data_IF_584327767514
#
_entry.id   IF_584327767514
#
_cell.length_a   1.000
_cell.length_b   1.000
_cell.length_c   1.000
_cell.angle_alpha   90.00
_cell.angle_beta   90.00
_cell.angle_gamma   90.00
#
_symmetry.space_group_name_H-M   'P 1'
#
loop_
_entity.id
_entity.type
_entity.pdbx_description
1 polymer ?
#
# COMPACT_ATOMS: atom_id res chain seq x y z
N UNK A 1 3.17 -8.05 12.68
CA UNK A 1 4.62 -8.52 12.74
C UNK A 1 5.96 -9.15 13.67
N UNK A 2 6.24 -10.22 13.39
CA UNK A 2 6.58 -11.25 14.71
C UNK A 2 5.63 -12.25 14.62
N UNK A 3 4.26 -13.04 14.15
CA UNK A 3 3.94 -14.24 14.15
C UNK A 3 4.45 -14.86 12.76
N UNK A 4 4.37 -15.89 13.19
CA UNK A 4 4.76 -17.37 12.14
C UNK A 4 3.83 -17.81 11.84
N UNK A 5 2.58 -17.16 10.45
CA UNK A 5 1.88 -17.59 9.75
C UNK A 5 2.23 -18.02 8.35
N UNK A 6 1.99 -19.22 7.60
CA UNK A 6 2.05 -19.26 6.28
C UNK A 6 1.08 -19.06 5.77
N UNK A 7 0.76 -17.67 4.86
CA UNK A 7 -0.86 -17.56 4.35
C UNK A 7 -1.23 -18.80 3.35
N UNK A 8 -0.17 -19.10 2.70
CA UNK A 8 -0.34 -20.18 1.61
C UNK A 8 -0.94 -21.50 1.98
N UNK A 9 -0.52 -21.95 3.48
CA UNK A 9 -1.09 -23.55 4.06
C UNK A 9 -2.04 -23.34 5.35
N UNK A 10 -2.05 -22.00 5.89
CA UNK A 10 -2.45 -21.73 7.50
C UNK A 10 -3.61 -20.96 7.80
N UNK A 11 -4.98 -21.65 7.36
CA UNK A 11 -6.52 -21.26 7.67
C UNK A 11 -6.05 -20.00 8.30
N UNK A 12 -6.64 -18.76 8.19
CA UNK A 12 -6.92 -17.44 8.90
C UNK A 12 -7.56 -17.70 9.95
N UNK A 13 -7.48 -18.07 11.70
CA UNK A 13 -8.35 -17.66 12.51
C UNK A 13 -9.25 -17.01 13.04
N UNK A 14 -10.31 -16.78 11.67
CA UNK A 14 -11.34 -15.79 12.62
C UNK A 14 -12.19 -15.92 13.24
N UNK A 15 -12.63 -15.14 14.44
CA UNK A 15 -13.26 -14.90 15.29
C UNK A 15 -14.46 -13.66 15.60
N UNK A 16 -15.54 -14.16 16.60
CA UNK A 16 -16.37 -13.03 16.76
C UNK A 16 -16.06 -12.25 17.75
N UNK A 17 -15.75 -11.03 17.75
CA UNK A 17 -14.91 -9.73 18.74
C UNK A 17 -16.19 -9.06 19.09
N UNK A 18 -17.37 -8.59 19.70
CA UNK A 18 -18.34 -8.05 20.31
C UNK A 18 -19.39 -7.87 18.81
N UNK A 19 -18.97 -7.07 17.74
CA UNK A 19 -20.11 -6.27 16.65
C UNK A 19 -19.22 -6.64 16.07
N UNK A 20 -18.07 -6.95 15.83
CA UNK A 20 -16.64 -7.29 14.50
C UNK A 20 -16.56 -8.85 14.80
N UNK A 21 -16.42 -8.93 13.14
CA UNK A 21 -15.67 -10.68 12.76
C UNK A 21 -13.65 -9.62 12.55
N UNK A 22 -13.30 -10.89 13.28
CA UNK A 22 -11.46 -10.30 13.17
C UNK A 22 -11.03 -11.52 13.08
N UNK A 23 -9.46 -11.70 12.78
CA UNK A 23 -8.56 -12.74 12.87
C UNK A 23 -7.73 -12.62 14.14
N UNK A 24 -7.16 -13.64 14.38
CA UNK A 24 -6.04 -14.33 15.39
C UNK A 24 -4.79 -13.85 14.84
N UNK A 25 -4.09 -12.69 15.38
CA UNK A 25 -2.97 -12.95 14.88
C UNK A 25 -1.98 -12.26 13.60
N UNK A 26 -3.04 -12.60 12.60
CA UNK A 26 -3.15 -11.60 10.91
C UNK A 26 -4.21 -10.58 10.76
N UNK A 27 -4.13 -10.56 9.24
CA UNK A 27 -4.96 -9.59 8.73
C UNK A 27 -6.22 -10.70 8.47
N UNK A 28 -7.33 -9.98 8.33
CA UNK A 28 -8.41 -11.00 8.44
C UNK A 28 -8.84 -10.99 6.28
N UNK A 29 -7.97 -9.59 5.54
CA UNK A 29 -8.29 -9.43 4.34
C UNK A 29 -9.86 -10.14 4.05
N UNK A 30 -10.71 -9.83 4.05
CA UNK A 30 -11.79 -10.21 3.75
C UNK A 30 -12.63 -9.26 2.72
N UNK A 31 -11.74 -8.22 2.34
CA UNK A 31 -12.19 -7.30 1.02
C UNK A 31 -11.84 -7.86 -0.25
N UNK A 32 -13.45 -8.05 -1.05
CA UNK A 32 -14.73 -7.52 -0.66
C UNK A 32 -15.47 -8.65 -0.77
N UNK A 33 -15.05 -9.40 0.69
CA UNK A 33 -16.08 -10.74 0.74
C UNK A 33 -17.50 -10.27 1.01
N UNK A 34 -17.74 -9.32 1.38
CA UNK A 34 -19.14 -8.75 1.37
C UNK A 34 -19.81 -8.44 0.01
N UNK A 35 -19.00 -7.82 -1.09
CA UNK A 35 -19.06 -7.87 -2.21
C UNK A 35 -19.60 -8.60 -3.04
N UNK A 36 -18.96 -10.06 -2.91
CA UNK A 36 -18.71 -11.40 -3.72
C UNK A 36 -20.17 -12.07 -3.22
N UNK A 37 -20.20 -11.92 -1.39
CA UNK A 37 -21.11 -12.01 -1.29
C UNK A 37 -22.87 -11.74 -1.38
N UNK A 38 -23.00 -10.68 -1.64
CA UNK A 38 -24.21 -10.05 -2.12
C UNK A 38 -24.47 -10.12 -3.45
N UNK A 39 -23.55 -10.32 -4.54
CA UNK A 39 -23.78 -10.88 -5.59
C UNK A 39 -24.00 -12.06 -5.80
N UNK A 40 -23.17 -13.26 -4.88
CA UNK A 40 -23.72 -14.57 -5.07
C UNK A 40 -25.36 -15.03 -4.94
N UNK A 41 -25.46 -14.45 -3.89
CA UNK A 41 -26.93 -14.23 -2.78
C UNK A 41 -28.20 -13.66 -4.05
N UNK A 42 -27.71 -12.49 -4.63
CA UNK A 42 -28.80 -12.15 -5.98
C UNK A 42 -28.75 -12.95 -7.25
N UNK A 43 -27.28 -13.80 -7.30
CA UNK A 43 -28.14 -14.44 -8.50
C UNK A 43 -28.31 -16.27 -8.02
N UNK A 44 -28.36 -16.68 -6.81
CA UNK A 44 -28.70 -17.76 -6.63
C UNK A 44 -30.52 -17.59 -5.89
N UNK A 45 -30.83 -16.50 -4.70
CA UNK A 45 -31.58 -16.48 -4.34
C UNK A 45 -33.14 -16.40 -5.39
N UNK A 46 -34.06 -17.01 -5.10
CA UNK A 46 -35.20 -17.42 -5.84
C UNK A 46 -36.17 -16.40 -5.81
N UNK A 47 -36.24 -15.55 -4.50
CA UNK A 47 -37.26 -14.97 -3.78
C UNK A 47 -37.07 -13.23 -4.32
N UNK A 48 -36.01 -13.14 -4.92
CA UNK A 48 -35.54 -11.71 -5.44
C UNK A 48 -36.05 -11.71 -7.07
N UNK A 49 -36.56 -10.85 -7.31
CA UNK A 49 -37.30 -10.43 -8.59
C UNK A 49 -36.55 -9.75 -9.47
N UNK A 50 -36.04 -10.34 -9.94
CA UNK A 50 -34.73 -9.31 -10.74
C UNK A 50 -34.63 -9.50 -12.96
N UNK A 51 -33.75 -8.75 -13.72
CA UNK A 51 -34.17 -9.23 -14.85
C UNK A 51 -32.76 -9.51 -15.15
N UNK A 52 -31.99 -9.90 -16.11
CA UNK A 52 -30.90 -10.65 -16.39
C UNK A 52 -30.03 -9.75 -15.47
N UNK A 53 -28.96 -10.59 -14.88
CA UNK A 53 -27.95 -10.37 -14.27
C UNK A 53 -26.67 -11.22 -14.64
N UNK A 54 -25.41 -10.46 -14.30
CA UNK A 54 -24.51 -11.19 -14.83
C UNK A 54 -23.88 -10.32 -13.01
N UNK A 55 -22.29 -11.53 -12.46
CA UNK A 55 -21.72 -11.35 -11.62
C UNK A 55 -20.45 -11.26 -11.97
N UNK A 56 -19.66 -10.15 -11.92
CA UNK A 56 -18.27 -10.09 -12.39
C UNK A 56 -17.71 -10.29 -11.16
N UNK A 57 -16.89 -11.11 -11.16
CA UNK A 57 -15.74 -11.51 -9.83
C UNK A 57 -14.24 -11.16 -10.65
N UNK A 58 -13.36 -10.28 -10.33
CA UNK A 58 -11.76 -10.04 -10.65
C UNK A 58 -11.01 -10.27 -9.50
N UNK A 59 -9.53 -10.37 -10.10
CA UNK A 59 -8.58 -10.71 -9.24
C UNK A 59 -7.58 -9.53 -9.15
N UNK A 60 -6.84 -9.02 -7.99
CA UNK A 60 -5.69 -8.64 -7.80
C UNK A 60 -6.18 -6.60 -7.99
N UNK A 61 -7.23 -7.02 -7.37
CA UNK A 61 -7.72 -5.33 -6.98
C UNK A 61 -6.50 -4.31 -6.40
N UNK A 62 -6.17 -5.30 -4.89
CA UNK A 62 -4.59 -3.97 -4.20
C UNK A 62 -3.65 -4.20 -4.89
N UNK A 63 -3.13 -4.87 -5.89
CA UNK A 63 -1.53 -5.03 -6.50
C UNK A 63 -1.82 -4.10 -7.25
N UNK A 64 -3.01 -3.83 -8.66
CA UNK A 64 -3.24 -3.32 -9.20
C UNK A 64 -4.32 -3.37 -10.50
N UNK A 65 -5.60 -3.57 -9.95
CA UNK A 65 -6.55 -4.28 -10.61
C UNK A 65 -6.34 -5.13 -12.25
N UNK A 66 -5.29 -6.12 -12.03
CA UNK A 66 -5.24 -6.47 -13.58
C UNK A 66 -6.16 -7.37 -13.65
N UNK A 67 -6.99 -8.09 -12.63
CA UNK A 67 -8.56 -8.70 -13.51
C UNK A 67 -9.24 -7.40 -13.92
N UNK A 68 -9.53 -6.59 -13.37
CA UNK A 68 -10.30 -5.18 -14.63
C UNK A 68 -9.33 -4.94 -15.22
N UNK A 69 -8.17 -4.04 -15.48
CA UNK A 69 -7.69 -3.88 -16.75
C UNK A 69 -7.92 -5.10 -17.66
N UNK A 70 -7.80 -6.39 -17.45
CA UNK A 70 -7.24 -7.01 -18.20
C UNK A 70 -8.89 -7.65 -18.88
N UNK A 71 -10.00 -7.22 -18.71
CA UNK A 71 -11.40 -7.05 -19.55
C UNK A 71 -11.76 -6.45 -20.72
N UNK A 72 -11.73 -7.41 -21.43
CA UNK A 72 -12.27 -7.08 -23.28
C UNK A 72 -13.44 -6.37 -23.18
N UNK A 73 -13.58 -5.53 -24.20
CA UNK A 73 -15.26 -5.03 -24.25
C UNK A 73 -15.63 -6.38 -25.00
N UNK A 74 -16.94 -6.17 -24.62
CA UNK A 74 -18.14 -7.17 -25.04
C UNK A 74 -18.20 -8.48 -24.04
N UNK A 75 -17.41 -8.57 -22.53
CA UNK A 75 -17.10 -9.38 -22.17
C UNK A 75 -18.34 -9.53 -21.26
N UNK A 76 -19.31 -8.60 -20.97
CA UNK A 76 -20.44 -8.23 -20.50
C UNK A 76 -21.47 -7.62 -21.12
N UNK A 77 -22.70 -8.32 -21.00
CA UNK A 77 -23.88 -7.65 -21.80
C UNK A 77 -24.72 -6.47 -20.75
N UNK A 78 -24.45 -6.64 -19.69
CA UNK A 78 -25.04 -5.59 -18.78
C UNK A 78 -25.17 -4.15 -19.13
N UNK A 79 -25.70 -2.98 -18.94
CA UNK A 79 -25.63 -1.79 -19.35
C UNK A 79 -25.60 -1.21 -17.85
N UNK A 80 -25.93 -1.69 -16.70
CA UNK A 80 -26.09 -1.04 -15.69
C UNK A 80 -24.61 -1.85 -14.75
N UNK A 81 -24.11 -1.38 -14.13
CA UNK A 81 -23.06 -1.96 -13.28
C UNK A 81 -23.30 -1.32 -11.63
N UNK A 82 -23.48 -2.32 -10.85
CA UNK A 82 -23.33 -2.02 -9.19
C UNK A 82 -22.40 -2.54 -8.68
N UNK A 83 -21.18 -1.64 -8.38
CA UNK A 83 -20.00 -2.25 -7.59
C UNK A 83 -20.48 -2.16 -5.93
N UNK A 84 -20.33 -3.59 -5.29
CA UNK A 84 -20.55 -3.36 -4.02
C UNK A 84 -19.28 -2.94 -2.93
N UNK A 85 -18.09 -2.98 -3.83
CA UNK A 85 -17.14 -2.18 -2.57
C UNK A 85 -16.66 -1.01 -2.28
N UNK A 86 -18.27 -0.52 -1.69
CA UNK A 86 -18.27 0.51 -0.73
C UNK A 86 -17.70 0.24 0.50
N UNK A 87 -17.36 1.16 1.50
CA UNK A 87 -17.36 0.95 3.19
C UNK A 87 -18.19 1.92 3.89
N UNK A 88 -18.36 3.12 3.15
CA UNK A 88 -19.41 3.76 3.49
C UNK A 88 -20.86 3.48 4.05
N UNK A 89 -21.60 2.81 4.87
CA UNK A 89 -22.87 2.55 5.08
C UNK A 89 -24.06 3.77 5.08
N UNK A 90 -25.02 3.53 3.79
CA UNK A 90 -25.92 4.25 3.68
C UNK A 90 -25.56 5.34 2.16
N UNK A 91 -24.23 5.32 1.71
CA UNK A 91 -24.03 6.30 0.53
C UNK A 91 -23.67 5.62 -1.01
N UNK A 92 -23.90 6.48 -1.86
CA UNK A 92 -23.77 5.60 -3.31
C UNK A 92 -22.93 6.43 -3.72
N UNK A 93 -21.78 6.33 -4.47
CA UNK A 93 -20.63 7.00 -5.47
C UNK A 93 -20.68 6.80 -6.22
N UNK A 94 -21.12 7.97 -7.08
CA UNK A 94 -20.91 7.54 -8.46
C UNK A 94 -19.76 8.59 -9.71
N UNK A 95 -19.19 7.80 -9.05
CA UNK A 95 -17.42 8.31 -9.36
C UNK A 95 -16.19 8.09 -8.11
N UNK A 96 -15.04 7.94 -9.16
CA UNK A 96 -13.66 7.80 -8.19
C UNK A 96 -12.95 8.44 -8.89
N UNK A 97 -11.77 8.57 -7.78
CA UNK A 97 -10.45 9.62 -8.23
C UNK A 97 -9.82 8.62 -9.06
N UNK A 98 -9.22 9.55 -10.39
CA UNK A 98 -8.31 9.24 -10.96
C UNK A 98 -6.69 8.86 -10.58
N UNK A 99 -5.62 8.10 -10.49
CA UNK A 99 -3.96 7.65 -10.18
C UNK A 99 -3.69 7.93 -11.51
N UNK A 100 -2.40 7.78 -10.61
CA UNK A 100 -1.08 7.59 -12.26
C UNK A 100 0.35 7.27 -11.58
N UNK A 101 0.58 6.35 -12.14
CA UNK A 101 2.12 5.66 -11.60
C UNK A 101 2.71 6.20 -12.15
N UNK A 102 4.15 7.26 -11.71
CA UNK A 102 5.27 7.45 -12.45
C UNK A 102 6.52 6.43 -11.72
N UNK A 103 7.00 5.71 -12.58
CA UNK A 103 8.40 4.79 -12.38
C UNK A 103 9.47 5.72 -12.69
N UNK A 104 10.71 6.22 -11.71
CA UNK A 104 11.66 7.03 -12.17
C UNK A 104 12.91 6.01 -12.13
N UNK A 105 13.76 5.91 -12.81
CA UNK A 105 14.70 4.99 -13.00
C UNK A 105 16.17 6.25 -13.05
N UNK A 106 16.81 5.91 -12.22
CA UNK A 106 18.18 6.75 -12.20
C UNK A 106 19.25 5.75 -12.51
N UNK A 107 19.83 6.49 -13.78
CA UNK A 107 20.91 5.35 -14.12
C UNK A 107 22.48 6.28 -13.56
N UNK A 108 23.27 5.84 -12.73
CA UNK A 108 24.23 6.19 -12.27
C UNK A 108 25.41 5.46 -12.55
N UNK A 109 27.16 5.77 -12.49
CA UNK A 109 28.22 5.31 -12.74
C UNK A 109 27.97 4.23 -10.91
N UNK A 110 29.15 3.14 -11.10
CA UNK A 110 29.44 3.05 -10.05
C UNK A 110 29.99 3.65 -9.20
N UNK A 111 29.69 3.92 -7.89
CA UNK A 111 30.34 4.92 -6.63
C UNK A 111 31.47 5.21 -6.30
N UNK A 112 31.62 6.02 -5.47
CA UNK A 112 32.86 6.45 -4.92
C UNK A 112 33.54 5.77 -4.18
N UNK A 113 34.68 5.14 -3.96
CA UNK A 113 35.29 4.67 -2.90
C UNK A 113 34.80 5.20 -1.28
N UNK A 114 34.82 4.64 -0.12
CA UNK A 114 34.49 5.34 1.21
C UNK A 114 35.50 5.60 1.05
N UNK A 115 36.13 7.47 0.95
CA UNK A 115 37.27 7.71 2.26
C UNK A 115 37.72 7.28 3.42
N UNK A 116 39.31 7.31 3.44
CA UNK A 116 39.50 7.08 4.25
C UNK A 116 39.28 7.68 5.82
N UNK A 117 39.00 7.24 6.77
CA UNK A 117 38.73 7.70 7.79
C UNK A 117 37.25 7.96 8.11
N UNK A 118 36.15 7.56 6.73
CA UNK A 118 35.26 7.76 7.18
C UNK A 118 34.26 6.73 8.22
N UNK A 119 33.47 6.88 8.71
CA UNK A 119 32.66 6.17 9.42
C UNK A 119 31.11 5.66 8.77
N UNK A 120 30.64 4.22 9.04
CA UNK A 120 29.53 4.26 8.14
C UNK A 120 28.12 4.20 9.45
N UNK A 121 27.64 4.71 9.22
CA UNK A 121 25.94 5.04 10.09
C UNK A 121 25.19 4.49 9.24
N UNK A 122 24.42 3.37 10.37
CA UNK A 122 22.82 3.55 9.43
C UNK A 122 21.85 5.02 10.41
N UNK A 123 21.23 5.05 9.10
CA UNK A 123 20.37 6.38 9.61
C UNK A 123 18.65 5.50 9.62
N UNK A 124 17.76 5.73 10.27
CA UNK A 124 16.48 5.19 10.76
C UNK A 124 15.19 6.54 11.27
N UNK A 125 14.47 6.56 10.22
CA UNK A 125 13.23 7.15 10.46
C UNK A 125 12.53 5.90 10.85
N UNK A 126 11.47 6.52 11.52
CA UNK A 126 10.24 5.64 12.01
C UNK A 126 9.62 5.77 13.12
N UNK A 127 8.46 4.67 12.97
CA UNK A 127 7.04 5.48 13.71
C UNK A 127 6.37 6.51 13.38
N UNK A 128 6.11 7.00 12.26
CA UNK A 128 5.54 7.55 11.49
C UNK A 128 4.08 6.59 11.54
N UNK A 129 2.57 7.60 10.83
CA UNK A 129 1.31 6.79 11.01
C UNK A 129 1.12 6.49 9.88
N UNK A 130 1.35 6.40 8.36
CA UNK A 130 1.38 5.81 7.46
C UNK A 130 -0.22 6.21 7.40
N UNK A 131 -0.32 5.24 5.67
CA UNK A 131 -1.80 5.63 5.80
C UNK A 131 -1.85 5.57 4.02
N UNK A 132 -3.44 5.77 3.33
CA UNK A 132 -3.54 5.58 2.29
C UNK A 132 -2.95 6.56 1.41
N UNK A 133 -2.27 6.45 0.44
CA UNK A 133 -1.99 7.60 -0.20
C UNK A 133 -2.98 8.47 -1.07
N UNK A 134 -4.34 8.20 -1.10
CA UNK A 134 -5.71 8.68 -1.64
C UNK A 134 -6.35 8.99 -0.71
N UNK A 135 -6.77 7.80 -0.16
CA UNK A 135 -8.16 8.56 1.09
C UNK A 135 -7.47 8.98 2.30
N UNK A 136 -6.18 9.17 2.34
CA UNK A 136 -5.84 9.48 3.87
C UNK A 136 -4.71 10.70 3.57
N UNK A 137 -4.59 11.03 1.80
CA UNK A 137 -3.55 12.22 2.08
C UNK A 137 -4.15 13.67 2.61
N UNK A 138 -5.55 12.96 2.81
CA UNK A 138 -6.52 14.78 3.57
C UNK A 138 -5.67 15.36 5.03
N UNK A 139 -5.57 14.11 5.70
CA UNK A 139 -4.93 14.46 6.79
C UNK A 139 -3.60 14.76 6.98
N UNK A 140 -2.32 15.19 6.22
CA UNK A 140 -1.93 15.66 6.65
C UNK A 140 -0.61 14.80 6.79
N UNK A 141 -0.62 13.55 6.97
CA UNK A 141 -0.04 12.20 7.60
C UNK A 141 1.60 12.65 7.02
N UNK A 142 2.79 12.66 7.64
CA UNK A 142 4.08 12.78 7.51
C UNK A 142 4.42 11.26 6.64
N UNK A 143 4.95 11.63 5.63
CA UNK A 143 5.58 11.22 4.83
C UNK A 143 7.10 10.82 4.87
N UNK A 144 7.37 9.47 5.66
CA UNK A 144 8.86 9.17 5.83
C UNK A 144 10.26 9.28 5.05
N UNK A 145 9.98 9.15 3.89
CA UNK A 145 11.01 9.48 2.52
C UNK A 145 11.01 10.90 1.88
N UNK A 146 9.94 11.75 2.34
CA UNK A 146 9.75 13.46 1.84
C UNK A 146 10.92 14.10 3.08
N UNK A 147 10.37 13.38 4.37
CA UNK A 147 11.52 13.75 5.44
C UNK A 147 12.85 13.69 5.78
N UNK A 148 12.79 12.34 5.51
CA UNK A 148 14.36 11.93 5.59
C UNK A 148 15.28 12.42 4.27
N UNK A 149 14.41 12.62 2.95
CA UNK A 149 15.33 13.38 1.77
C UNK A 149 15.52 14.93 2.23
N UNK A 150 14.88 15.82 3.42
CA UNK A 150 14.79 16.89 3.26
C UNK A 150 16.44 16.90 4.44
N UNK A 151 15.95 15.87 5.32
CA UNK A 151 17.42 15.78 6.27
C UNK A 151 18.39 15.71 5.44
N UNK A 152 18.45 14.45 4.86
CA UNK A 152 19.79 13.76 3.82
C UNK A 152 20.25 14.84 2.71
N UNK A 153 19.65 15.92 2.43
CA UNK A 153 20.15 17.00 1.74
C UNK A 153 21.01 17.98 2.50
N UNK A 154 20.65 18.45 3.93
CA UNK A 154 21.33 18.82 4.66
C UNK A 154 22.38 18.54 5.10
N UNK A 155 22.29 17.06 5.58
CA UNK A 155 23.68 16.06 5.86
C UNK A 155 24.65 16.07 4.81
N UNK A 156 24.02 16.03 3.63
CA UNK A 156 25.10 16.15 2.40
C UNK A 156 25.92 17.25 1.81
N UNK A 157 24.93 18.53 2.27
CA UNK A 157 25.37 19.73 1.70
C UNK A 157 26.39 20.50 2.97
N UNK A 158 26.32 20.26 3.96
CA UNK A 158 26.89 20.80 5.36
C UNK A 158 28.30 19.95 6.22
N UNK A 159 28.01 18.61 5.98
CA UNK A 159 28.51 17.43 6.84
C UNK A 159 29.38 16.33 6.26
N UNK A 160 29.45 16.49 4.86
CA UNK A 160 29.79 15.88 3.73
C UNK A 160 29.41 14.33 4.21
N UNK A 161 28.19 14.10 4.56
CA UNK A 161 27.68 13.11 4.31
C UNK A 161 27.38 12.49 2.79
N UNK A 162 27.82 11.17 2.97
CA UNK A 162 27.63 10.06 1.25
C UNK A 162 26.63 8.88 1.73
N UNK A 163 25.78 9.13 0.93
CA UNK A 163 24.48 7.96 0.67
C UNK A 163 25.10 6.69 0.00
N UNK A 164 25.25 5.97 0.97
CA UNK A 164 25.54 4.30 0.03
C UNK A 164 24.47 3.74 -0.36
N UNK A 165 23.18 3.47 0.27
CA UNK A 165 21.75 2.92 0.28
C UNK A 165 20.75 3.66 1.07
N UNK A 166 19.64 3.85 0.14
CA UNK A 166 17.97 4.34 0.88
C UNK A 166 16.98 3.18 0.83
N UNK A 167 16.33 2.90 1.60
CA UNK A 167 15.12 2.05 1.46
C UNK A 167 14.06 2.76 2.07
N UNK A 168 12.73 2.84 1.70
CA UNK A 168 11.77 2.90 2.17
C UNK A 168 10.65 3.26 1.48
N UNK A 169 9.29 2.70 2.37
CA UNK A 169 8.12 3.01 1.41
C UNK A 169 8.15 1.64 0.74
N UNK A 170 7.17 0.35 0.92
CA UNK A 170 7.12 -0.35 0.44
C UNK A 170 5.65 -0.59 -0.77
N UNK A 171 4.38 -0.17 -0.52
CA UNK A 171 3.65 -0.25 -1.61
C UNK A 171 3.47 1.63 -2.23
N UNK A 172 3.10 1.46 -3.00
CA UNK A 172 3.01 2.63 -4.14
C UNK A 172 1.24 3.30 -3.61
N UNK A 173 0.29 2.53 -2.90
CA UNK A 173 -0.79 3.29 -2.30
C UNK A 173 -0.45 3.30 -0.95
N UNK A 174 0.46 3.31 -0.22
CA UNK A 174 0.91 3.74 0.79
C UNK A 174 1.60 5.07 1.47
N UNK A 175 1.03 5.73 2.41
CA UNK A 175 2.32 7.08 2.49
C UNK A 175 2.97 6.30 3.61
N UNK A 176 4.47 6.13 3.06
CA UNK A 176 5.71 5.42 3.83
C UNK A 176 5.83 6.05 5.68
N UNK A 177 5.97 5.20 6.48
CA UNK A 177 5.94 5.33 7.81
C UNK A 177 7.34 5.42 8.48
N UNK A 178 8.31 4.69 7.53
CA UNK A 178 9.51 4.25 7.85
C UNK A 178 10.42 4.45 6.61
N UNK A 179 11.51 4.56 6.98
CA UNK A 179 12.78 4.90 5.94
C UNK A 179 14.33 4.55 6.84
N UNK A 180 15.37 3.86 6.14
CA UNK A 180 16.69 3.52 6.62
C UNK A 180 17.68 3.99 5.28
N UNK A 181 18.34 4.60 5.74
CA UNK A 181 19.77 4.44 4.64
C UNK A 181 21.00 4.08 5.10
N UNK A 182 21.92 3.70 4.59
CA UNK A 182 23.56 3.65 4.99
C UNK A 182 24.11 4.67 4.27
N UNK A 183 24.57 5.41 5.33
CA UNK A 183 25.34 6.74 4.72
C UNK A 183 26.83 6.64 5.66
N UNK A 184 27.98 7.22 4.90
CA UNK A 184 28.87 7.40 5.41
C UNK A 184 29.41 8.94 6.11
N UNK A 185 30.61 8.97 6.44
CA UNK A 185 30.36 10.56 7.31
C UNK A 185 31.86 10.70 7.91
N UNK A 186 32.94 11.79 7.68
CA UNK A 186 33.94 11.94 8.28
C UNK A 186 33.56 11.61 9.63
N UNK A 187 35.03 11.12 10.03
CA UNK A 187 34.79 10.90 11.94
C UNK A 187 34.76 11.83 12.92
N UNK A 188 35.31 13.17 12.23
CA UNK A 188 35.11 14.12 13.12
C UNK A 188 33.87 14.82 13.18
N UNK A 189 33.08 14.46 12.17
CA UNK A 189 31.72 15.01 11.54
C UNK A 189 30.79 14.01 12.19
N UNK A 190 30.88 12.93 12.83
CA UNK A 190 29.60 12.36 13.62
C UNK A 190 28.96 12.79 14.74
N UNK A 191 29.48 13.64 15.75
CA UNK A 191 28.46 14.49 16.56
C UNK A 191 28.24 15.48 16.43
N UNK A 192 28.02 15.68 15.03
CA UNK A 192 27.56 17.23 14.73
C UNK A 192 26.11 16.77 14.16
#
# INVERSE_FOLDING_TARGET
>A
VGVAHDFLRDPIDAYIDGEWVTARDTTLGADNGMGVSLAMAALTDKTIKHGPLEGLFTIDEEVGMDGAVGLKPGFLKGTIMINGDSEEEGRLFVGCAGGVDMNITFHYRDGEPTPEGDVALRLTLAGLKGGHSGVDIHLGRANANKLFFRFLKKAVSHYDVRLATVEGGSLRNAIPREVSALVTVPADRVAD
#
